data_IF_639635243008
#
_entry.id   IF_639635243008
#
_cell.length_a   1.000
_cell.length_b   1.000
_cell.length_c   1.000
_cell.angle_alpha   90.00
_cell.angle_beta   90.00
_cell.angle_gamma   90.00
#
_symmetry.space_group_name_H-M   'P 1'
#
loop_
_entity.id
_entity.type
_entity.pdbx_description
1 polymer ?
#
# COMPACT_ATOMS: atom_id res chain seq x y z
N UNK A 1 3.36 23.24 -6.47
CA UNK A 1 2.79 21.75 -5.47
C UNK A 1 1.41 21.83 -5.44
N UNK A 2 0.70 20.90 -5.29
CA UNK A 2 -0.67 20.46 -5.71
C UNK A 2 -1.40 21.01 -3.89
N UNK A 3 -1.17 21.95 -3.53
CA UNK A 3 -1.94 22.40 -2.21
C UNK A 3 -1.35 21.59 -1.61
N UNK A 4 -1.44 20.52 -1.05
CA UNK A 4 -0.78 18.93 0.33
C UNK A 4 0.37 19.20 0.70
N UNK A 5 0.36 18.99 1.95
CA UNK A 5 1.96 19.08 2.61
C UNK A 5 2.16 17.56 1.78
N UNK A 6 3.58 17.28 1.32
CA UNK A 6 4.15 16.33 1.11
C UNK A 6 4.85 15.34 2.73
N UNK A 7 4.88 13.80 2.62
CA UNK A 7 5.40 13.05 3.66
C UNK A 7 6.40 13.59 3.62
N UNK A 8 7.05 13.33 5.13
CA UNK A 8 8.26 13.56 5.25
C UNK A 8 9.34 12.75 5.62
N UNK A 9 8.26 11.43 5.57
CA UNK A 9 9.27 10.10 5.83
C UNK A 9 9.96 9.83 4.31
N UNK A 10 11.01 8.59 4.89
CA UNK A 10 11.25 8.47 2.99
C UNK A 10 10.25 7.73 2.67
N UNK A 11 9.95 7.51 1.35
CA UNK A 11 9.24 6.35 0.99
C UNK A 11 9.74 5.60 1.05
N UNK A 12 9.17 4.23 1.65
CA UNK A 12 9.51 2.82 1.13
C UNK A 12 8.50 1.93 0.69
N UNK A 13 8.31 1.44 -0.62
CA UNK A 13 7.80 0.92 -1.33
C UNK A 13 7.65 -0.52 -0.47
N UNK A 14 6.29 -1.07 -0.53
CA UNK A 14 5.60 -1.67 0.38
C UNK A 14 4.02 -2.36 -0.05
N UNK A 15 3.48 -3.88 0.15
CA UNK A 15 2.51 -3.88 0.11
C UNK A 15 1.94 -4.49 1.27
N UNK A 16 0.85 -3.28 2.03
CA UNK A 16 0.45 -3.58 3.47
C UNK A 16 0.19 -4.96 3.08
N UNK A 17 0.01 -6.45 4.02
CA UNK A 17 -0.62 -7.96 4.04
C UNK A 17 -1.69 -7.85 5.15
N UNK A 18 -1.34 -6.94 5.62
CA UNK A 18 -2.14 -7.11 7.64
C UNK A 18 -1.55 -6.11 8.32
N UNK A 19 -2.69 -5.57 9.09
CA UNK A 19 -2.68 -4.68 9.99
C UNK A 19 -2.85 -5.06 11.67
N UNK A 20 -2.05 -5.00 12.63
CA UNK A 20 -2.42 -5.35 13.77
C UNK A 20 -3.23 -4.58 14.53
N UNK A 21 -4.72 -4.82 15.34
CA UNK A 21 -5.99 -4.24 15.90
C UNK A 21 -4.97 -3.66 17.05
N UNK A 22 -4.33 -4.06 17.37
CA UNK A 22 -3.77 -3.74 18.73
C UNK A 22 -2.27 -3.85 19.02
N UNK A 23 -1.53 -3.31 19.64
CA UNK A 23 0.15 -3.35 19.64
C UNK A 23 -0.07 -5.08 19.84
N UNK A 24 1.36 -5.53 18.99
CA UNK A 24 1.96 -7.05 18.92
C UNK A 24 2.81 -7.32 19.92
N UNK A 25 3.44 -8.26 20.90
CA UNK A 25 4.39 -8.46 21.68
C UNK A 25 5.41 -8.85 20.23
N UNK A 26 6.61 -8.97 20.15
CA UNK A 26 7.34 -9.68 19.33
C UNK A 26 7.28 -10.83 19.14
N UNK A 27 7.08 -11.45 20.60
CA UNK A 27 6.89 -13.13 20.23
C UNK A 27 5.84 -13.71 19.16
N UNK A 28 4.53 -12.74 19.14
CA UNK A 28 3.31 -12.92 18.65
C UNK A 28 3.68 -12.59 17.19
N UNK A 29 4.23 -11.46 16.64
CA UNK A 29 4.50 -11.35 15.57
C UNK A 29 5.39 -12.01 14.78
N UNK A 30 6.42 -12.84 15.64
CA UNK A 30 7.24 -13.75 14.58
C UNK A 30 6.75 -14.79 14.70
N UNK A 31 5.49 -15.84 15.38
CA UNK A 31 4.84 -16.79 15.79
C UNK A 31 3.77 -16.64 14.04
N UNK A 32 2.90 -15.32 13.99
CA UNK A 32 2.27 -14.90 13.41
C UNK A 32 3.14 -15.14 11.89
N UNK A 33 3.95 -14.17 11.82
CA UNK A 33 5.02 -14.08 10.23
C UNK A 33 5.43 -15.74 10.06
N UNK A 34 5.95 -16.91 10.81
CA UNK A 34 6.10 -17.52 10.46
C UNK A 34 5.22 -18.78 9.87
N UNK A 35 4.02 -18.58 10.36
CA UNK A 35 2.83 -19.28 9.63
C UNK A 35 2.19 -18.37 8.30
N UNK A 36 3.10 -17.60 7.81
CA UNK A 36 2.72 -16.90 6.58
C UNK A 36 3.39 -17.04 5.38
N UNK A 37 2.89 -18.31 4.56
CA UNK A 37 3.41 -18.96 3.43
C UNK A 37 2.92 -17.68 2.47
N UNK A 38 4.47 -17.49 2.50
CA UNK A 38 4.65 -15.51 1.63
C UNK A 38 4.64 -16.56 -0.33
N UNK A 39 4.79 -16.09 -0.86
CA UNK A 39 4.76 -16.61 -2.58
C UNK A 39 6.42 -15.90 -2.35
N UNK A 40 7.00 -16.54 -3.45
CA UNK A 40 8.16 -16.61 -3.78
C UNK A 40 8.24 -14.74 -4.56
N UNK A 41 9.54 -14.16 -3.81
CA UNK A 41 9.68 -12.79 -4.93
C UNK A 41 8.52 -12.94 -6.17
N UNK A 42 8.05 -11.93 -6.16
CA UNK A 42 7.16 -11.80 -7.28
C UNK A 42 7.48 -10.20 -7.83
N UNK A 43 7.99 -10.26 -9.17
CA UNK A 43 8.19 -9.18 -10.61
C UNK A 43 6.76 -8.76 -10.60
N UNK A 44 6.32 -7.35 -10.25
CA UNK A 44 5.05 -6.98 -10.62
C UNK A 44 5.71 -5.53 -12.28
N UNK A 45 4.80 -5.46 -12.88
CA UNK A 45 4.94 -4.62 -13.86
C UNK A 45 3.74 -3.80 -13.38
N UNK A 46 4.33 -2.52 -13.65
CA UNK A 46 3.45 -1.11 -13.54
C UNK A 46 2.63 -0.59 -14.63
N UNK A 47 1.31 -0.74 -15.29
CA UNK A 47 0.87 0.30 -16.71
C UNK A 47 0.37 1.14 -16.13
N UNK A 48 -0.17 1.75 -14.86
CA UNK A 48 -0.92 2.96 -14.83
C UNK A 48 -0.42 3.10 -13.19
N UNK A 49 -0.86 4.26 -13.04
CA UNK A 49 -1.10 5.28 -11.46
C UNK A 49 -2.83 5.74 -11.28
N UNK A 50 -2.94 5.23 -10.38
CA UNK A 50 -4.62 5.60 -10.13
C UNK A 50 -4.15 6.45 -9.07
N UNK A 51 -5.32 7.99 -8.80
CA UNK A 51 -5.51 8.38 -7.83
C UNK A 51 -6.26 7.60 -7.27
N UNK A 52 -6.66 7.78 -6.08
CA UNK A 52 -7.50 6.86 -5.32
C UNK A 52 -8.28 8.05 -3.88
N UNK A 53 -9.73 8.26 -3.93
CA UNK A 53 -10.17 8.30 -2.25
C UNK A 53 -10.29 7.20 -1.42
N UNK A 54 -9.89 7.70 -0.27
CA UNK A 54 -9.93 7.15 0.66
C UNK A 54 -10.98 7.60 1.63
N UNK A 55 -12.36 6.77 2.02
CA UNK A 55 -13.75 7.21 2.92
C UNK A 55 -13.53 6.08 4.20
N UNK A 56 -13.06 6.77 5.52
CA UNK A 56 -13.36 5.88 6.67
C UNK A 56 -14.75 5.54 6.69
N UNK A 57 -15.12 4.87 7.31
CA UNK A 57 -16.22 3.96 7.47
C UNK A 57 -16.56 3.53 8.63
N UNK A 58 -17.53 2.44 9.18
CA UNK A 58 -17.68 1.38 9.77
C UNK A 58 -17.17 0.30 9.24
N UNK A 59 -16.03 -0.46 9.90
CA UNK A 59 -15.33 -1.75 9.54
C UNK A 59 -14.17 -1.41 8.89
N UNK A 60 -13.56 -0.34 8.24
CA UNK A 60 -12.40 0.53 7.34
C UNK A 60 -12.43 1.04 6.65
N UNK A 61 -11.45 2.00 6.01
CA UNK A 61 -11.69 2.79 4.44
C UNK A 61 -12.08 1.98 3.25
N UNK A 62 -13.54 3.15 2.26
CA UNK A 62 -13.94 2.36 1.48
C UNK A 62 -12.65 3.07 0.14
N UNK A 63 -12.12 2.25 -0.94
CA UNK A 63 -11.56 3.53 -1.32
C UNK A 63 -12.44 3.42 -2.84
N UNK A 64 -12.00 4.61 -3.32
CA UNK A 64 -13.07 4.69 -4.83
C UNK A 64 -12.00 5.29 -5.66
N UNK A 65 -11.38 4.64 -7.15
CA UNK A 65 -10.69 5.13 -8.26
C UNK A 65 -11.48 6.78 -8.98
N UNK A 66 -10.75 7.92 -8.63
CA UNK A 66 -11.51 9.08 -9.53
C UNK A 66 -10.48 9.51 -10.13
N UNK A 67 -9.55 8.86 -10.38
CA UNK A 67 -8.49 9.23 -12.06
C UNK A 67 -7.31 8.26 -12.40
N UNK A 68 -7.23 7.90 -13.44
CA UNK A 68 -5.92 7.05 -13.35
C UNK A 68 -4.91 7.66 -14.71
N UNK A 69 -3.71 7.34 -14.36
CA UNK A 69 -2.70 7.75 -15.85
C UNK A 69 -1.86 6.27 -16.04
N UNK A 70 -1.95 6.47 -17.43
CA UNK A 70 -0.82 5.65 -18.07
C UNK A 70 0.51 5.55 -17.85
N UNK A 71 1.29 4.30 -17.06
CA UNK A 71 2.84 4.57 -17.41
C UNK A 71 3.07 3.16 -18.59
N UNK A 72 3.93 4.81 -19.04
CA UNK A 72 4.92 4.38 -20.57
C UNK A 72 4.27 4.92 -21.75
N UNK A 73 3.78 6.11 -22.16
CA UNK A 73 4.15 6.74 -23.17
C UNK A 73 5.39 7.84 -23.52
N UNK A 74 6.31 7.67 -22.54
CA UNK A 74 7.31 8.15 -23.06
C UNK A 74 8.44 7.75 -24.08
N UNK A 75 8.01 8.24 -25.28
CA UNK A 75 8.94 8.25 -26.75
C UNK A 75 10.22 8.52 -26.08
N UNK A 76 11.35 8.33 -26.07
CA UNK A 76 12.50 8.47 -25.86
C UNK A 76 12.99 9.63 -25.86
#
# INVERSE_FOLDING_TARGET
GLGCKAESRPFTPHLTLARAGRPWRRADFQAWRARLELPAPVTVRFERLSLIESRPGSGGSRYAEVAWAALGTGAP
#
